data_IF_977406118974
#
_entry.id   IF_977406118974
#
_cell.length_a   1.000
_cell.length_b   1.000
_cell.length_c   1.000
_cell.angle_alpha   90.00
_cell.angle_beta   90.00
_cell.angle_gamma   90.00
#
_symmetry.space_group_name_H-M   'P 1'
#
loop_
_entity.id
_entity.type
_entity.pdbx_description
1 polymer ?
#
# COMPACT_ATOMS: atom_id res chain seq x y z
N UNK A 1 -12.96 -19.77 20.39
CA UNK A 1 -12.24 -18.18 20.79
C UNK A 1 -10.59 -18.36 20.37
N UNK A 2 -10.30 -19.40 19.89
CA UNK A 2 -8.85 -19.65 19.01
C UNK A 2 -8.70 -18.81 17.98
N UNK A 3 -10.09 -18.45 16.72
CA UNK A 3 -9.73 -17.57 15.79
C UNK A 3 -10.15 -16.55 15.90
N UNK A 4 -10.66 -15.67 17.46
CA UNK A 4 -10.72 -14.33 17.81
C UNK A 4 -9.06 -13.64 17.78
N UNK A 5 -7.89 -14.80 18.96
CA UNK A 5 -7.30 -14.45 19.06
C UNK A 5 -6.00 -14.46 17.80
N UNK A 6 -6.41 -15.58 16.77
CA UNK A 6 -5.70 -15.57 15.94
C UNK A 6 -5.44 -14.14 14.74
N UNK A 7 -6.94 -13.79 14.78
CA UNK A 7 -6.88 -12.75 14.05
C UNK A 7 -6.45 -11.36 14.93
N UNK A 8 -6.36 -11.17 16.38
CA UNK A 8 -5.69 -10.17 16.82
C UNK A 8 -3.90 -10.41 16.96
N UNK A 9 -3.74 -11.66 16.59
CA UNK A 9 -2.22 -11.53 16.52
C UNK A 9 -1.58 -11.44 15.04
N UNK A 10 -2.41 -11.60 13.64
CA UNK A 10 -2.14 -11.37 12.70
C UNK A 10 -2.28 -9.68 12.44
N UNK A 11 -3.28 -8.94 13.18
CA UNK A 11 -3.56 -7.38 12.79
C UNK A 11 -1.94 -7.09 14.02
N UNK A 12 -1.49 -7.42 15.09
CA UNK A 12 -0.35 -7.05 15.43
C UNK A 12 0.47 -7.26 14.92
N UNK A 13 0.90 -8.18 14.44
CA UNK A 13 2.29 -8.53 13.57
C UNK A 13 1.89 -7.58 12.11
N UNK A 14 0.90 -7.29 11.40
CA UNK A 14 0.79 -6.49 10.00
C UNK A 14 1.22 -4.87 11.02
N UNK A 15 0.40 -4.59 12.02
CA UNK A 15 0.86 -3.31 12.26
C UNK A 15 2.15 -3.38 12.90
N UNK A 16 3.03 -3.84 13.50
CA UNK A 16 4.17 -3.93 13.59
C UNK A 16 5.10 -4.19 12.49
N UNK A 17 5.20 -5.00 11.15
CA UNK A 17 5.36 -4.90 10.24
C UNK A 17 5.01 -3.32 9.26
N UNK A 18 4.24 -2.76 9.34
CA UNK A 18 3.90 -1.66 8.35
C UNK A 18 4.65 -0.47 9.56
N UNK A 19 4.33 -0.12 10.45
CA UNK A 19 4.92 0.54 11.60
C UNK A 19 6.73 0.82 11.68
N UNK A 20 7.28 -0.88 11.54
CA UNK A 20 8.79 -0.86 11.60
C UNK A 20 9.25 -0.38 10.34
N UNK A 21 8.51 -0.48 9.18
CA UNK A 21 8.90 -0.11 7.35
C UNK A 21 8.66 1.47 8.01
N UNK A 22 7.49 1.97 8.31
CA UNK A 22 7.35 3.48 8.09
C UNK A 22 8.11 4.37 8.79
N UNK A 23 8.60 3.57 9.65
CA UNK A 23 9.85 4.58 11.29
C UNK A 23 11.38 4.20 10.12
N UNK A 24 11.07 3.25 9.54
CA UNK A 24 12.70 3.11 9.34
C UNK A 24 12.86 3.73 7.97
N UNK A 25 11.68 4.06 6.79
CA UNK A 25 11.69 5.18 6.27
C UNK A 25 12.05 6.34 6.49
N UNK A 26 11.38 7.12 7.74
CA UNK A 26 11.35 8.35 8.53
C UNK A 26 12.56 8.51 8.59
N UNK A 27 13.55 7.39 9.66
CA UNK A 27 14.52 7.76 10.19
C UNK A 27 15.90 7.71 9.27
N UNK A 28 15.55 7.16 8.30
CA UNK A 28 17.02 7.17 6.99
C UNK A 28 17.37 5.80 7.35
N UNK A 29 16.86 4.77 8.25
CA UNK A 29 17.46 2.97 8.13
C UNK A 29 17.51 2.13 7.15
N UNK A 30 16.12 2.77 5.95
CA UNK A 30 16.05 1.97 5.19
C UNK A 30 16.10 3.36 4.31
N UNK A 31 16.21 2.80 2.86
CA UNK A 31 16.64 3.60 1.56
C UNK A 31 15.38 3.63 0.90
N UNK A 32 15.56 5.25 0.45
CA UNK A 32 14.08 5.91 0.03
C UNK A 32 13.56 4.82 -1.48
N UNK A 33 14.40 4.07 -1.88
CA UNK A 33 14.10 3.37 -3.06
C UNK A 33 12.93 2.62 -3.06
N UNK A 34 12.46 2.49 -1.69
CA UNK A 34 10.42 2.23 -1.20
C UNK A 34 10.13 3.21 -0.62
N UNK A 35 8.97 3.66 -0.93
CA UNK A 35 8.32 4.61 -0.03
C UNK A 35 7.98 3.99 0.86
N UNK A 36 7.72 5.09 2.16
CA UNK A 36 6.76 4.75 3.02
C UNK A 36 5.41 3.89 2.89
N UNK A 37 4.69 3.31 3.89
CA UNK A 37 3.64 2.62 3.49
C UNK A 37 2.84 3.67 3.30
N UNK A 38 2.65 4.87 4.24
CA UNK A 38 1.43 5.70 3.97
C UNK A 38 1.63 6.67 2.57
N UNK A 39 2.67 6.42 1.86
CA UNK A 39 2.69 6.96 0.64
C UNK A 39 2.10 6.42 -0.22
N UNK A 40 2.31 5.16 0.04
CA UNK A 40 1.72 3.96 -1.19
C UNK A 40 -0.12 4.32 -0.35
N UNK A 41 -0.28 4.33 0.12
CA UNK A 41 -1.85 4.36 0.77
C UNK A 41 -2.35 5.71 0.09
N UNK A 42 -1.49 6.64 0.25
CA UNK A 42 -2.06 7.93 -0.62
C UNK A 42 -2.20 8.16 -1.65
N UNK A 43 -1.04 7.88 -2.61
CA UNK A 43 -0.80 7.25 -4.06
C UNK A 43 -2.55 6.63 -4.45
N UNK A 44 -2.30 5.70 -3.73
CA UNK A 44 -3.63 4.41 -4.08
C UNK A 44 -4.93 5.32 -4.15
N UNK A 45 -5.12 6.27 -2.93
CA UNK A 45 -6.18 6.78 -2.80
C UNK A 45 -6.08 8.05 -3.69
N UNK A 46 -5.40 8.48 -4.22
CA UNK A 46 -5.29 9.71 -5.48
C UNK A 46 -5.62 9.01 -6.65
N UNK A 47 -5.09 7.80 -6.97
CA UNK A 47 -5.24 6.76 -8.00
C UNK A 47 -7.39 6.70 -7.91
N UNK A 48 -7.36 6.08 -7.20
CA UNK A 48 -8.98 5.41 -7.32
C UNK A 48 -10.24 6.74 -6.97
N UNK A 49 -9.95 7.73 -6.18
CA UNK A 49 -10.85 9.06 -6.13
C UNK A 49 -10.69 10.13 -7.78
N UNK A 50 -9.43 9.45 -8.56
CA UNK A 50 -9.52 10.52 -9.94
C UNK A 50 -10.26 9.46 -11.08
N UNK A 51 -11.47 10.30 -11.33
CA UNK A 51 -12.36 9.26 -12.15
C UNK A 51 -11.34 8.91 -13.72
N UNK A 52 -10.53 9.90 -13.93
CA UNK A 52 -9.20 9.91 -15.04
C UNK A 52 -8.84 8.64 -14.92
N UNK A 53 -8.30 8.33 -13.87
CA UNK A 53 -7.64 7.02 -13.78
C UNK A 53 -7.99 6.02 -14.36
N UNK A 54 -9.42 5.79 -14.23
CA UNK A 54 -9.96 4.20 -15.35
C UNK A 54 -10.03 4.40 -16.54
N UNK A 55 -10.57 5.53 -17.07
CA UNK A 55 -9.88 5.88 -18.48
C UNK A 55 -8.28 5.98 -18.87
N UNK A 56 -7.52 5.98 -18.54
CA UNK A 56 -6.47 5.73 -18.90
C UNK A 56 -5.99 4.26 -18.57
N UNK A 57 -6.35 3.77 -17.62
CA UNK A 57 -5.94 2.12 -17.23
C UNK A 57 -6.78 1.23 -18.55
N UNK A 58 -8.09 1.58 -18.55
CA UNK A 58 -8.83 1.03 -19.91
C UNK A 58 -7.95 1.13 -21.21
N UNK A 59 -7.84 2.43 -21.43
CA UNK A 59 -7.05 2.05 -22.52
C UNK A 59 -5.76 1.66 -22.94
N UNK A 60 -4.88 1.71 -22.24
CA UNK A 60 -3.61 1.10 -21.90
C UNK A 60 -4.07 -0.34 -21.82
N UNK A 61 -4.63 -0.92 -21.29
CA UNK A 61 -5.43 -2.16 -21.40
C UNK A 61 -5.64 -2.76 -22.82
N UNK A 62 -6.72 -1.96 -23.17
CA UNK A 62 -7.23 -2.44 -24.69
C UNK A 62 -6.21 -2.19 -25.63
N UNK A 63 -5.25 -0.80 -25.59
CA UNK A 63 -3.96 -0.92 -26.27
C UNK A 63 -2.69 -2.21 -26.52
N UNK A 64 -3.12 -2.89 -25.08
CA UNK A 64 -1.97 -3.95 -25.26
C UNK A 64 -2.83 -4.98 -25.63
N UNK A 65 -3.72 -5.18 -25.99
CA UNK A 65 -4.25 -5.96 -26.87
C UNK A 65 -4.84 -6.33 -28.00
N UNK A 66 -4.72 -5.08 -28.75
CA UNK A 66 -4.76 -4.80 -29.99
C UNK A 66 -3.78 -4.49 -31.18
#
# INVERSE_FOLDING_TARGET
>A
MAARSERLIQLGLLAVILGGWQLGVTTGLIDVFFPAPIDIVKQIFAWVTDPGFYKHVTITLTETVL
#
